data_IF_103279404507
#
_entry.id   IF_103279404507
#
_cell.length_a   1.000
_cell.length_b   1.000
_cell.length_c   1.000
_cell.angle_alpha   90.00
_cell.angle_beta   90.00
_cell.angle_gamma   90.00
#
_symmetry.space_group_name_H-M   'P 1'
#
loop_
_entity.id
_entity.type
_entity.pdbx_description
1 polymer ?
#
# COMPACT_ATOMS: atom_id res chain seq x y z
N UNK A 1 61.58 -0.93 -35.94
CA UNK A 1 60.80 -1.33 -34.95
C UNK A 1 60.02 -3.01 -35.13
N UNK A 2 59.17 -3.03 -36.12
CA UNK A 2 58.81 -4.21 -36.63
C UNK A 2 59.99 -5.75 -36.46
N UNK A 3 61.21 -5.24 -36.76
CA UNK A 3 62.33 -6.13 -37.02
C UNK A 3 62.96 -6.38 -35.57
N UNK A 4 62.67 -6.15 -34.72
CA UNK A 4 62.93 -6.09 -33.41
C UNK A 4 62.00 -7.15 -32.67
N UNK A 5 60.22 -6.52 -32.72
CA UNK A 5 59.55 -7.51 -32.27
C UNK A 5 59.09 -8.81 -33.32
N UNK A 6 59.96 -9.16 -34.59
CA UNK A 6 59.71 -10.61 -34.92
C UNK A 6 61.24 -11.64 -34.53
N UNK A 7 62.30 -11.10 -34.19
CA UNK A 7 63.51 -11.53 -33.75
C UNK A 7 63.26 -11.94 -32.13
N UNK A 8 61.98 -10.76 -31.13
CA UNK A 8 61.84 -11.40 -29.85
C UNK A 8 60.82 -12.56 -29.80
N UNK A 9 59.52 -12.69 -30.93
CA UNK A 9 58.51 -13.85 -30.56
C UNK A 9 59.44 -14.93 -31.65
N UNK A 10 60.84 -14.89 -32.01
CA UNK A 10 61.30 -15.99 -32.59
C UNK A 10 62.28 -16.78 -31.59
N UNK A 11 62.80 -16.37 -30.60
CA UNK A 11 63.44 -16.53 -29.35
C UNK A 11 62.86 -16.70 -28.19
N UNK A 12 61.59 -16.99 -27.85
CA UNK A 12 60.94 -17.87 -26.92
C UNK A 12 59.64 -18.89 -27.57
N UNK A 13 59.99 -19.94 -27.64
CA UNK A 13 59.30 -21.32 -27.97
C UNK A 13 58.01 -21.25 -27.13
N UNK A 14 56.88 -21.89 -27.93
CA UNK A 14 55.52 -21.68 -27.65
C UNK A 14 55.47 -21.98 -26.47
N UNK A 15 56.00 -22.72 -25.43
CA UNK A 15 55.91 -23.00 -24.27
C UNK A 15 55.93 -21.93 -23.05
N UNK A 16 57.26 -21.06 -23.62
CA UNK A 16 57.18 -20.23 -22.33
C UNK A 16 56.06 -19.21 -22.14
N UNK A 17 55.36 -19.01 -23.53
CA UNK A 17 54.65 -18.11 -23.62
C UNK A 17 53.47 -18.78 -22.97
N UNK A 18 53.39 -20.10 -23.08
CA UNK A 18 52.25 -20.65 -22.54
C UNK A 18 52.29 -20.26 -21.00
N UNK A 19 53.35 -20.61 -20.47
CA UNK A 19 53.57 -20.86 -18.83
C UNK A 19 53.54 -19.70 -18.63
N UNK A 20 54.11 -18.16 -19.08
CA UNK A 20 54.04 -16.83 -18.50
C UNK A 20 52.66 -16.24 -18.57
N UNK A 21 51.42 -16.85 -19.58
CA UNK A 21 50.26 -16.83 -19.55
C UNK A 21 49.60 -17.55 -19.07
N UNK A 22 50.01 -18.62 -18.38
CA UNK A 22 49.05 -19.66 -17.26
C UNK A 22 49.52 -18.84 -15.82
N UNK A 23 50.76 -18.47 -15.65
CA UNK A 23 50.85 -17.71 -14.39
C UNK A 23 50.42 -16.26 -14.08
N UNK A 24 50.19 -15.85 -15.20
CA UNK A 24 49.47 -14.75 -14.80
C UNK A 24 47.77 -14.63 -14.97
N UNK A 25 47.57 -15.89 -15.46
CA UNK A 25 45.73 -16.15 -15.55
C UNK A 25 45.59 -16.90 -13.81
N UNK A 26 46.71 -17.36 -13.17
CA UNK A 26 46.77 -18.12 -11.91
C UNK A 26 46.84 -16.50 -11.04
N UNK A 27 47.38 -15.64 -11.35
CA UNK A 27 47.66 -14.49 -10.47
C UNK A 27 46.57 -13.42 -10.41
N UNK A 28 45.61 -13.54 -11.49
CA UNK A 28 44.25 -12.98 -11.63
C UNK A 28 43.39 -13.69 -10.83
N UNK A 29 43.46 -15.22 -10.97
CA UNK A 29 42.59 -15.57 -10.11
C UNK A 29 42.60 -15.61 -8.64
N UNK A 30 44.21 -15.56 -8.38
CA UNK A 30 44.43 -16.01 -6.94
C UNK A 30 43.80 -14.24 -6.32
N UNK A 31 44.05 -13.07 -7.06
CA UNK A 31 43.64 -11.93 -7.15
C UNK A 31 42.59 -11.42 -7.10
N UNK A 32 41.34 -12.34 -8.00
CA UNK A 32 40.18 -11.95 -7.76
C UNK A 32 39.31 -12.97 -6.68
N UNK A 33 39.80 -14.04 -5.98
CA UNK A 33 39.35 -14.53 -4.80
C UNK A 33 39.99 -13.95 -3.62
N UNK A 34 41.32 -12.84 -3.63
CA UNK A 34 41.73 -12.54 -2.60
C UNK A 34 40.72 -11.15 -2.61
N UNK A 35 40.23 -10.38 -3.55
CA UNK A 35 39.04 -8.99 -3.37
C UNK A 35 37.92 -9.36 -3.25
N UNK A 36 37.39 -10.83 -3.54
CA UNK A 36 36.16 -11.15 -3.16
C UNK A 36 36.65 -11.57 -1.82
N UNK A 37 36.93 -12.40 -1.25
CA UNK A 37 37.26 -12.15 0.60
C UNK A 37 37.14 -11.44 1.33
N UNK A 38 38.20 -10.30 0.88
CA UNK A 38 38.35 -8.92 0.88
C UNK A 38 36.88 -8.12 1.29
N UNK A 39 35.76 -8.13 -0.24
CA UNK A 39 34.98 -7.49 0.08
C UNK A 39 33.75 -8.20 1.14
N UNK A 40 34.05 -9.21 1.06
CA UNK A 40 32.85 -10.09 2.53
C UNK A 40 33.43 -9.73 3.73
N UNK A 41 35.08 -9.23 4.20
CA UNK A 41 35.13 -8.61 5.11
C UNK A 41 34.90 -7.88 5.39
N UNK A 42 35.08 -7.11 4.49
CA UNK A 42 34.86 -5.32 4.56
C UNK A 42 33.53 -5.46 4.32
N UNK A 43 32.86 -5.88 4.05
CA UNK A 43 31.22 -5.75 3.37
C UNK A 43 30.62 -5.53 4.74
N UNK A 44 30.93 -6.53 5.15
CA UNK A 44 29.71 -6.81 6.82
C UNK A 44 29.93 -5.62 7.72
N UNK A 45 31.34 -4.84 7.69
CA UNK A 45 31.87 -4.10 8.63
C UNK A 45 31.00 -2.53 7.74
N UNK A 46 31.34 -2.23 6.26
CA UNK A 46 30.69 -1.44 6.07
C UNK A 46 28.80 -1.39 6.22
N UNK A 47 28.54 -2.46 5.83
CA UNK A 47 27.16 -3.12 5.88
C UNK A 47 26.21 -2.26 7.42
N UNK A 48 27.27 -2.87 8.76
CA UNK A 48 26.70 -2.49 10.20
C UNK A 48 26.93 -1.26 10.14
N UNK A 49 28.36 -0.18 9.79
CA UNK A 49 28.26 0.84 9.44
C UNK A 49 26.97 2.03 9.38
N UNK A 50 26.87 1.59 7.43
CA UNK A 50 25.56 1.72 7.16
C UNK A 50 24.20 1.84 7.80
N UNK A 51 24.02 0.63 8.75
CA UNK A 51 22.82 0.80 9.19
C UNK A 51 23.00 1.29 10.53
N UNK A 52 24.45 1.50 11.03
CA UNK A 52 24.11 2.35 12.24
C UNK A 52 23.83 3.53 12.25
N UNK A 53 23.94 4.46 11.30
CA UNK A 53 23.79 5.55 10.40
C UNK A 53 22.47 6.20 9.80
N UNK A 54 22.08 4.57 9.36
CA UNK A 54 20.47 4.55 9.04
C UNK A 54 19.67 4.76 10.61
N UNK A 55 20.16 4.00 11.89
CA UNK A 55 19.22 4.49 12.59
C UNK A 55 19.42 6.03 13.10
N UNK A 56 20.19 6.36 13.39
CA UNK A 56 20.89 7.81 13.81
C UNK A 56 20.36 8.66 12.86
N UNK A 57 20.20 8.40 11.73
CA UNK A 57 19.51 9.53 11.07
C UNK A 57 17.75 9.30 11.36
N UNK A 58 17.26 7.72 11.42
CA UNK A 58 15.76 7.98 12.30
C UNK A 58 15.53 8.62 13.31
N UNK A 59 16.53 8.27 14.43
CA UNK A 59 16.45 8.72 15.38
C UNK A 59 16.39 10.30 15.63
N UNK A 60 17.14 10.80 14.78
CA UNK A 60 17.32 12.62 14.46
C UNK A 60 15.58 12.74 13.73
N UNK A 61 15.53 12.07 12.41
CA UNK A 61 13.96 12.68 11.92
C UNK A 61 13.06 12.31 12.82
N UNK A 62 12.88 11.40 13.70
CA UNK A 62 11.52 11.19 14.59
C UNK A 62 11.40 12.24 16.15
N UNK A 63 12.93 12.51 16.45
CA UNK A 63 13.10 13.72 16.99
C UNK A 63 12.33 15.28 16.55
N UNK A 64 13.01 15.66 15.18
CA UNK A 64 12.75 16.59 14.45
C UNK A 64 10.94 16.75 14.26
N UNK A 65 10.94 15.22 14.28
CA UNK A 65 8.96 15.39 13.72
C UNK A 65 8.22 15.22 15.31
N UNK A 66 9.30 15.04 15.85
CA UNK A 66 7.97 15.41 17.69
C UNK A 66 8.25 16.40 18.06
N UNK A 67 9.33 17.07 17.49
CA UNK A 67 9.50 18.51 18.56
C UNK A 67 8.74 19.55 17.61
N UNK A 68 8.13 19.05 16.14
CA UNK A 68 7.59 19.79 15.13
C UNK A 68 6.31 19.43 15.38
N UNK A 69 5.76 18.68 15.93
CA UNK A 69 4.40 17.96 16.48
C UNK A 69 4.15 18.90 17.58
N UNK A 70 5.32 19.29 18.44
CA UNK A 70 4.71 19.53 20.00
C UNK A 70 4.60 21.30 19.63
N UNK A 71 6.01 21.42 18.69
CA UNK A 71 5.57 23.21 18.83
C UNK A 71 4.13 23.24 17.88
N UNK A 72 3.55 22.50 16.47
CA UNK A 72 2.70 22.99 16.01
C UNK A 72 0.96 22.46 17.38
N UNK A 73 0.81 21.32 17.93
CA UNK A 73 0.50 20.62 19.05
C UNK A 73 0.31 22.42 19.93
N UNK A 74 1.39 22.96 20.47
CA UNK A 74 1.59 24.15 21.07
C UNK A 74 0.63 25.43 20.76
N UNK A 75 1.14 25.57 19.33
CA UNK A 75 0.72 26.68 18.56
C UNK A 75 -1.22 26.18 18.30
N UNK A 76 -1.04 24.72 17.54
CA UNK A 76 -2.41 24.59 17.67
C UNK A 76 -3.24 24.09 18.17
N UNK A 77 -3.18 23.57 19.78
CA UNK A 77 -3.86 23.95 20.49
C UNK A 77 -5.21 25.12 20.96
N UNK A 78 -5.14 26.47 20.53
CA UNK A 78 -5.68 27.19 20.14
C UNK A 78 -6.54 27.24 19.04
N UNK A 79 -6.06 26.57 17.74
CA UNK A 79 -6.56 26.92 16.29
C UNK A 79 -6.86 25.55 16.06
N UNK A 80 -6.77 24.45 16.41
CA UNK A 80 -7.29 23.29 16.63
C UNK A 80 -8.58 23.05 17.19
N UNK A 81 -8.65 24.09 18.36
CA UNK A 81 -10.22 24.47 18.68
C UNK A 81 -11.19 24.74 18.06
N UNK A 82 -10.66 25.71 17.36
CA UNK A 82 -11.50 26.66 16.46
C UNK A 82 -11.60 25.72 14.65
N UNK A 83 -10.71 25.29 14.40
CA UNK A 83 -10.24 23.97 13.18
C UNK A 83 -11.28 22.75 13.46
N UNK A 84 -11.43 22.11 14.51
CA UNK A 84 -12.44 20.70 14.94
C UNK A 84 -13.51 21.24 14.55
N UNK A 85 -14.22 22.16 14.90
CA UNK A 85 -15.24 22.95 14.37
C UNK A 85 -15.77 23.41 12.82
N UNK A 86 -14.60 23.30 12.37
CA UNK A 86 -14.34 23.18 10.90
C UNK A 86 -14.11 21.83 10.38
N UNK A 87 -13.46 21.12 10.79
CA UNK A 87 -13.25 19.46 10.67
C UNK A 87 -14.77 19.02 10.61
N UNK A 88 -15.28 19.37 11.62
CA UNK A 88 -16.89 18.79 11.86
C UNK A 88 -17.67 18.79 10.02
N UNK A 89 -17.27 19.64 9.93
CA UNK A 89 -17.88 20.21 8.16
C UNK A 89 -16.78 19.38 7.17
N UNK A 90 -16.28 19.34 7.97
CA UNK A 90 -14.75 18.22 6.60
C UNK A 90 -15.06 16.83 7.16
N UNK A 91 -16.17 16.07 7.93
CA UNK A 91 -15.92 14.93 8.14
C UNK A 91 -17.05 15.09 7.51
N UNK A 92 -18.02 15.61 6.94
CA UNK A 92 -19.50 15.35 6.38
C UNK A 92 -18.46 15.34 4.84
N UNK A 93 -17.75 16.47 4.16
CA UNK A 93 -17.16 16.53 2.62
C UNK A 93 -16.18 15.20 2.56
N UNK A 94 -15.54 14.84 3.65
CA UNK A 94 -14.93 13.24 3.28
C UNK A 94 -15.46 12.38 3.59
N UNK A 95 -16.77 12.25 4.18
CA UNK A 95 -17.45 10.79 4.07
C UNK A 95 -18.02 11.04 2.85
N UNK A 96 -18.90 12.29 2.73
CA UNK A 96 -19.12 12.20 1.50
C UNK A 96 -18.38 11.49 0.43
N UNK A 97 -17.02 11.85 0.19
CA UNK A 97 -15.70 11.47 -0.49
C UNK A 97 -15.53 10.08 -0.73
N UNK A 98 -15.65 9.07 0.77
CA UNK A 98 -14.89 8.36 0.68
C UNK A 98 -16.89 7.19 0.26
N UNK A 99 -18.10 7.63 0.72
CA UNK A 99 -18.84 7.48 0.20
C UNK A 99 -19.26 7.28 -1.31
N UNK A 100 -18.58 8.11 -1.83
CA UNK A 100 -18.50 7.99 -3.23
C UNK A 100 -17.39 7.05 -4.40
N UNK A 101 -16.36 6.77 -3.12
CA UNK A 101 -15.08 5.94 -3.37
C UNK A 101 -15.47 4.19 -3.22
N UNK A 102 -16.15 4.47 -2.43
CA UNK A 102 -17.32 3.26 -2.04
C UNK A 102 -18.39 2.80 -2.67
N UNK A 103 -19.33 3.51 -3.63
CA UNK A 103 -20.04 3.41 -4.61
C UNK A 103 -19.32 3.02 -5.80
N UNK A 104 -18.19 3.90 -5.99
CA UNK A 104 -17.41 3.74 -7.56
C UNK A 104 -16.89 2.21 -7.45
N UNK A 105 -17.30 2.16 -6.20
CA UNK A 105 -16.30 0.12 -5.80
C UNK A 105 -17.67 -0.56 -5.55
N UNK A 106 -18.84 -0.51 -6.06
CA UNK A 106 -20.01 -1.33 -5.65
C UNK A 106 -19.92 -1.67 -4.40
N UNK A 107 -19.75 -0.96 -3.45
CA UNK A 107 -19.70 -1.00 -1.72
C UNK A 107 -20.88 -0.81 -1.01
N UNK A 108 -21.63 -0.93 -0.95
CA UNK A 108 -22.85 -0.61 -0.11
C UNK A 108 -22.67 0.29 1.11
N UNK A 109 -23.05 1.55 1.71
CA UNK A 109 -23.42 2.31 2.74
C UNK A 109 -24.03 2.19 3.43
N UNK A 110 -24.14 2.56 4.97
CA UNK A 110 -25.06 2.21 6.07
C UNK A 110 -26.45 2.86 5.64
N UNK A 111 -25.76 4.06 5.21
CA UNK A 111 -27.23 5.24 4.85
C UNK A 111 -27.95 4.62 3.97
N UNK A 112 -27.21 3.61 2.71
CA UNK A 112 -28.08 3.51 1.78
C UNK A 112 -28.85 2.04 2.37
N UNK A 113 -28.60 1.33 3.17
CA UNK A 113 -29.16 0.26 4.13
C UNK A 113 -30.31 0.69 4.97
N UNK A 114 -30.05 2.04 5.37
CA UNK A 114 -31.15 2.43 6.23
C UNK A 114 -32.48 3.13 5.28
N UNK A 115 -32.06 3.52 4.10
CA UNK A 115 -33.34 4.30 3.41
C UNK A 115 -33.89 2.67 2.91
N UNK A 116 -33.28 1.46 2.50
CA UNK A 116 -33.81 0.26 2.06
C UNK A 116 -34.86 -0.28 3.01
N UNK A 117 -34.12 0.14 3.80
CA UNK A 117 -34.62 -0.65 5.29
C UNK A 117 -36.08 0.13 5.33
N UNK A 118 -36.20 1.19 5.19
CA UNK A 118 -37.71 2.44 5.36
C UNK A 118 -38.78 2.02 4.32
N UNK A 119 -38.12 1.84 2.81
CA UNK A 119 -38.55 1.42 1.74
C UNK A 119 -39.09 0.06 1.61
N UNK A 120 -38.63 -0.95 2.38
CA UNK A 120 -38.63 -2.48 2.68
C UNK A 120 -40.40 -2.35 3.55
N UNK A 121 -40.23 -1.67 4.83
CA UNK A 121 -40.99 -0.91 5.55
C UNK A 121 -42.53 -0.70 5.11
N UNK A 122 -42.28 0.66 4.43
CA UNK A 122 -43.17 0.90 3.55
C UNK A 122 -44.01 -0.28 2.14
N UNK A 123 -43.33 -0.91 1.80
CA UNK A 123 -44.03 -1.49 0.84
C UNK A 123 -44.43 -2.50 1.47
N UNK A 124 -44.15 -3.08 2.66
CA UNK A 124 -44.78 -4.30 3.26
C UNK A 124 -45.88 -3.28 4.40
N UNK A 125 -46.05 -2.69 4.69
CA UNK A 125 -47.05 -2.29 5.09
C UNK A 125 -48.33 -1.80 3.73
N UNK A 126 -48.00 -1.38 2.68
CA UNK A 126 -48.96 -1.25 1.50
C UNK A 126 -49.69 -2.55 0.91
N UNK A 127 -48.61 -3.56 0.91
CA UNK A 127 -48.70 -5.11 0.71
C UNK A 127 -49.36 -5.59 1.31
N UNK A 128 -49.68 -5.30 3.11
CA UNK A 128 -50.71 -5.87 3.97
C UNK A 128 -51.76 -5.56 3.77
N UNK A 129 -51.63 -4.10 3.40
CA UNK A 129 -52.80 -3.42 2.98
C UNK A 129 -54.00 -4.04 1.90
N UNK A 130 -53.13 -3.68 0.60
CA UNK A 130 -53.50 -4.51 -0.74
C UNK A 130 -54.32 -6.11 -0.25
N UNK A 131 -53.39 -6.80 0.48
CA UNK A 131 -53.78 -8.12 0.78
C UNK A 131 -55.22 -8.15 1.74
N UNK A 132 -55.42 -7.09 3.06
CA UNK A 132 -56.46 -6.95 3.68
C UNK A 132 -57.77 -6.70 2.70
N UNK A 133 -57.34 -5.72 1.41
CA UNK A 133 -58.87 -5.27 0.82
C UNK A 133 -59.28 -6.03 -0.38
N UNK A 134 -58.27 -7.29 -0.41
CA UNK A 134 -58.21 -8.67 -1.07
C UNK A 134 -58.98 -9.57 -0.59
N UNK A 135 -58.76 -9.84 0.86
CA UNK A 135 -59.57 -10.95 1.65
C UNK A 135 -60.73 -10.11 1.72
N UNK A 136 -61.06 -8.91 2.24
CA UNK A 136 -62.41 -8.36 2.47
C UNK A 136 -63.54 -8.46 1.35
N UNK A 137 -63.06 -8.92 0.26
CA UNK A 137 -63.91 -9.00 -0.58
C UNK A 137 -64.43 -10.28 -1.28
N UNK A 138 -64.85 -11.40 -0.09
CA UNK A 138 -65.56 -12.52 -0.48
C UNK A 138 -67.01 -12.07 -0.77
N UNK A 139 -67.60 -12.92 -1.65
CA UNK A 139 -69.12 -12.63 -2.24
C UNK A 139 -70.08 -13.03 -1.06
N UNK A 140 -70.48 -12.00 -0.46
CA UNK A 140 -71.93 -12.19 0.27
C UNK A 140 -72.99 -13.01 -0.15
N UNK A 141 -73.14 -14.13 -0.29
CA UNK A 141 -74.19 -14.89 -0.92
C UNK A 141 -75.62 -14.38 -0.13
N UNK A 142 -76.24 -13.71 -1.64
CA UNK A 142 -77.37 -13.20 -1.35
C UNK A 142 -78.30 -14.25 -1.80
N UNK A 143 -79.08 -14.77 -0.70
CA UNK A 143 -80.19 -15.84 -1.25
C UNK A 143 -80.66 -16.24 -0.09
N UNK A 144 -81.89 -15.01 0.18
CA UNK A 144 -83.84 -15.40 0.38
C UNK A 144 -84.16 -15.81 1.40
N UNK A 145 -84.84 -14.98 2.33
CA UNK A 145 -86.02 -15.50 3.13
C UNK A 145 -87.16 -15.91 2.74
N UNK A 146 -87.07 -17.06 2.11
CA UNK A 146 -88.84 -17.26 2.25
C UNK A 146 -89.66 -17.34 3.01
N UNK A 147 -90.69 -16.72 3.27
CA UNK A 147 -91.67 -16.52 4.16
C UNK A 147 -92.55 -16.79 3.57
N UNK A 148 -93.22 -18.38 3.60
CA UNK A 148 -94.59 -18.60 3.35
C UNK A 148 -95.17 -20.08 4.62
#
# INVERSE_FOLDING_TARGET
MAKKLKQLARGKSDGDFAAEVRDSANQIWLAGLGAFAKAQEEGTKLFKALVKEGEDVQARAKKAASETIDEVRGKATGAWDQATGTWSKLEGVFEDRVARALHSLNVPTKKDIDVLTKRVAELTAVTKKLQASMAGESPKRHRREAAE
#
